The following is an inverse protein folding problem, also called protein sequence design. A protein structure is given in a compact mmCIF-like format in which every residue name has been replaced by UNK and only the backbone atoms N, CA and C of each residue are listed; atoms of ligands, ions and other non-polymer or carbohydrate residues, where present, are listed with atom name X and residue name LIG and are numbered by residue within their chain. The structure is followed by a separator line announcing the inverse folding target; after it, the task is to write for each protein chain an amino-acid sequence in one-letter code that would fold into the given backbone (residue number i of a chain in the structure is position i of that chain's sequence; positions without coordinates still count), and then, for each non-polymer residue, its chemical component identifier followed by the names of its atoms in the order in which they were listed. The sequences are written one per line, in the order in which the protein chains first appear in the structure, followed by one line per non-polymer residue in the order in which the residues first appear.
data_IF_818641314256
#
_entry.id   IF_818641314256
#
_cell.length_a   1.000
_cell.length_b   1.000
_cell.length_c   1.000
_cell.angle_alpha   90.00
_cell.angle_beta   90.00
_cell.angle_gamma   90.00
#
_symmetry.space_group_name_H-M   'P 1'
#
loop_
_entity.id
_entity.type
_entity.pdbx_description
1 polymer ?
#
# COMPACT_ATOMS: atom_id res chain seq x y z
N UNK A 1 52.95 -21.06 47.29
CA UNK A 1 52.87 -19.97 46.17
C UNK A 1 51.53 -20.96 45.31
N UNK A 2 50.52 -19.81 45.91
CA UNK A 2 48.95 -20.30 45.31
C UNK A 2 48.96 -19.50 43.49
N UNK A 3 48.30 -20.59 43.33
CA UNK A 3 48.43 -20.60 41.65
C UNK A 3 46.74 -19.69 41.05
N UNK A 4 46.55 -18.36 41.03
CA UNK A 4 45.29 -17.68 40.88
C UNK A 4 45.28 -18.18 39.05
N UNK A 5 43.85 -19.19 38.97
CA UNK A 5 43.41 -19.15 38.01
C UNK A 5 42.21 -18.55 37.52
N UNK A 6 42.36 -17.13 36.79
CA UNK A 6 41.88 -16.30 36.21
C UNK A 6 40.60 -17.06 34.82
N UNK A 7 39.32 -17.27 35.43
CA UNK A 7 38.31 -17.58 34.51
C UNK A 7 38.06 -16.52 33.71
N UNK A 8 38.18 -16.39 32.54
CA UNK A 8 38.20 -15.84 31.40
C UNK A 8 36.64 -16.32 31.21
N UNK A 9 35.38 -15.27 31.68
CA UNK A 9 34.03 -15.26 31.31
C UNK A 9 33.77 -14.59 29.27
N UNK A 10 34.00 -15.58 28.69
CA UNK A 10 33.46 -14.95 27.43
C UNK A 10 32.17 -14.13 27.66
N UNK A 11 32.25 -12.91 27.35
CA UNK A 11 30.57 -12.85 27.01
C UNK A 11 29.92 -12.63 25.66
N UNK A 12 29.19 -13.54 25.33
CA UNK A 12 29.31 -13.83 24.21
C UNK A 12 27.93 -12.61 23.79
N UNK A 13 28.57 -11.34 23.30
CA UNK A 13 27.82 -10.40 22.65
C UNK A 13 26.83 -10.98 21.26
N UNK A 14 25.85 -11.09 22.00
CA UNK A 14 24.17 -11.78 20.99
C UNK A 14 24.17 -9.84 20.02
N UNK A 15 24.51 -10.32 19.16
CA UNK A 15 24.51 -9.31 17.69
C UNK A 15 23.40 -9.56 17.45
N UNK A 16 22.32 -8.35 17.71
CA UNK A 16 21.44 -8.72 17.10
C UNK A 16 21.17 -7.45 15.67
N UNK A 17 21.45 -8.74 14.65
CA UNK A 17 21.55 -7.96 13.24
C UNK A 17 20.17 -7.91 13.35
N UNK A 18 19.79 -6.57 13.24
CA UNK A 18 18.84 -5.67 12.27
C UNK A 18 18.95 -6.39 11.08
N UNK A 19 18.46 -7.48 10.58
CA UNK A 19 17.76 -7.63 9.04
C UNK A 19 17.77 -6.10 8.96
N UNK A 20 18.41 -5.29 8.14
CA UNK A 20 17.75 -4.05 6.99
C UNK A 20 17.21 -5.27 5.79
N UNK A 21 16.04 -5.63 6.06
CA UNK A 21 15.04 -5.70 4.70
C UNK A 21 15.65 -3.98 4.05
N UNK A 22 16.39 -3.98 3.00
CA UNK A 22 16.23 -3.36 2.30
C UNK A 22 14.63 -3.74 1.67
N UNK A 23 14.13 -2.47 1.34
CA UNK A 23 12.99 -2.10 0.83
C UNK A 23 13.16 -2.30 -0.62
N UNK A 24 12.94 -3.73 -0.99
CA UNK A 24 12.84 -4.45 -2.70
C UNK A 24 11.78 -2.75 -3.19
N UNK A 25 12.33 -2.25 -4.07
CA UNK A 25 11.43 -1.80 -4.78
C UNK A 25 10.07 -2.07 -4.95
N UNK A 26 9.26 -1.52 -4.79
CA UNK A 26 7.77 -2.58 -5.06
C UNK A 26 7.29 -1.80 -6.17
N UNK A 27 7.49 -2.83 -7.10
CA UNK A 27 6.34 -2.64 -8.38
C UNK A 27 5.12 -2.96 -8.67
N UNK A 28 4.49 -1.38 -8.96
CA UNK A 28 3.35 -0.99 -8.53
C UNK A 28 2.50 -1.75 -10.41
N UNK A 29 2.93 -1.95 -10.79
CA UNK A 29 2.32 -2.36 -12.24
C UNK A 29 1.20 -3.88 -12.15
N UNK A 30 0.20 -3.88 -12.74
CA UNK A 30 -0.60 -4.63 -12.45
C UNK A 30 -1.91 -5.05 -11.92
N UNK A 31 -2.51 -5.65 -11.46
CA UNK A 31 -3.92 -5.39 -10.30
C UNK A 31 -4.16 -5.95 -9.46
N UNK A 32 -4.45 -5.18 -8.68
CA UNK A 32 -4.71 -4.96 -6.93
C UNK A 32 -6.00 -4.99 -6.21
N UNK A 33 -6.04 -5.77 -5.32
CA UNK A 33 -7.28 -5.72 -4.76
C UNK A 33 -7.42 -4.54 -3.73
N UNK A 34 -8.24 -3.84 -3.42
CA UNK A 34 -8.52 -2.77 -2.13
C UNK A 34 -8.78 -3.51 -0.87
N UNK A 35 -7.85 -3.80 -0.08
CA UNK A 35 -8.22 -4.85 0.82
C UNK A 35 -8.64 -4.07 2.49
N UNK A 36 -7.72 -2.77 2.51
CA UNK A 36 -7.99 -1.79 3.56
C UNK A 36 -8.50 -0.27 3.23
N UNK A 37 -9.26 0.80 3.83
CA UNK A 37 -9.39 2.21 3.59
C UNK A 37 -9.45 3.09 5.09
N UNK A 38 -8.51 3.80 5.00
CA UNK A 38 -8.10 4.24 6.45
C UNK A 38 -7.92 3.23 7.85
N UNK A 39 -7.42 2.12 7.38
CA UNK A 39 -7.34 1.61 8.43
C UNK A 39 -8.40 0.29 8.95
N UNK A 40 -9.69 0.46 8.18
CA UNK A 40 -10.93 -0.33 8.03
C UNK A 40 -10.78 -1.62 6.85
N UNK A 41 -10.75 -2.53 7.09
CA UNK A 41 -11.00 -3.79 6.25
C UNK A 41 -12.02 -3.65 5.21
N UNK A 42 -11.78 -3.49 3.90
CA UNK A 42 -12.99 -3.57 3.13
C UNK A 42 -13.74 -4.84 3.39
N UNK A 43 -15.38 -4.46 3.28
CA UNK A 43 -16.19 -5.76 3.37
C UNK A 43 -16.61 -5.92 1.97
N UNK A 44 -16.39 -7.06 1.56
CA UNK A 44 -16.92 -7.06 0.29
C UNK A 44 -18.56 -7.79 -0.47
N UNK A 45 -18.93 -8.05 0.78
CA UNK A 45 -20.45 -8.16 1.37
C UNK A 45 -21.22 -6.93 1.10
N UNK A 46 -20.78 -6.01 1.38
CA UNK A 46 -21.03 -4.76 1.28
C UNK A 46 -20.93 -3.69 0.14
N UNK A 47 -20.51 -3.84 -0.76
CA UNK A 47 -19.86 -3.49 -2.40
C UNK A 47 -20.83 -4.29 -3.58
N UNK A 48 -21.16 -3.40 -4.45
CA UNK A 48 -21.62 -4.02 -5.86
C UNK A 48 -20.99 -4.92 -6.39
N UNK A 49 -19.62 -4.42 -6.57
CA UNK A 49 -18.24 -5.06 -7.61
C UNK A 49 -16.88 -5.10 -6.13
N UNK A 50 -15.99 -6.16 -6.21
CA UNK A 50 -14.93 -5.86 -5.80
C UNK A 50 -14.13 -4.67 -6.01
N UNK A 51 -13.77 -3.71 -4.88
CA UNK A 51 -12.80 -2.92 -5.12
C UNK A 51 -11.82 -2.77 -5.47
N UNK A 52 -10.75 -2.61 -6.61
CA UNK A 52 -9.93 -3.04 -6.84
C UNK A 52 -8.77 -1.35 -7.72
N UNK A 53 -7.76 -1.93 -7.93
CA UNK A 53 -6.88 -0.51 -8.50
C UNK A 53 -5.67 -1.57 -10.06
N UNK A 54 -5.41 -1.03 -10.93
CA UNK A 54 -4.82 -1.39 -11.76
C UNK A 54 -4.06 -0.50 -12.20
N UNK A 55 -2.50 -0.22 -12.11
CA UNK A 55 -0.97 0.04 -12.46
C UNK A 55 -0.77 -0.18 -13.68
N UNK A 56 -1.05 0.91 -15.07
CA UNK A 56 -0.52 0.76 -16.32
C UNK A 56 1.08 1.74 -16.02
N UNK A 57 1.90 1.28 -15.48
CA UNK A 57 3.02 2.13 -14.88
C UNK A 57 3.68 2.67 -16.44
N UNK A 58 3.63 1.51 -17.56
CA UNK A 58 4.35 1.96 -18.85
C UNK A 58 3.72 3.21 -19.50
N UNK A 59 1.68 3.23 -19.11
CA UNK A 59 1.08 4.49 -19.69
C UNK A 59 0.80 5.37 -18.88
N UNK A 60 1.14 5.58 -17.68
CA UNK A 60 0.67 6.53 -16.99
C UNK A 60 -0.40 5.91 -16.46
N UNK A 61 -1.11 5.29 -16.61
CA UNK A 61 -2.49 5.00 -16.61
C UNK A 61 -2.99 4.03 -14.67
N UNK A 62 -4.25 4.61 -13.95
CA UNK A 62 -4.58 4.15 -13.03
C UNK A 62 -6.28 3.89 -13.74
N UNK A 63 -6.74 2.71 -13.28
CA UNK A 63 -8.30 2.40 -13.43
C UNK A 63 -8.43 1.22 -12.54
N UNK A 64 -10.02 0.78 -12.12
CA UNK A 64 -10.39 -0.50 -11.53
C UNK A 64 -11.85 0.03 -11.07
N UNK A 65 -12.20 -0.39 -9.95
CA UNK A 65 -13.42 -0.07 -8.97
C UNK A 65 -13.41 0.20 -7.82
N UNK A 66 -14.14 1.54 -7.34
CA UNK A 66 -14.71 1.71 -6.13
C UNK A 66 -15.20 0.70 -4.99
N UNK A 67 -16.07 0.10 -6.11
CA UNK A 67 -17.13 -0.59 -4.61
C UNK A 67 -18.57 -0.64 -5.91
N UNK A 68 -18.38 -0.17 -6.46
CA UNK A 68 -19.62 0.62 -7.34
C UNK A 68 -19.55 1.16 -8.86
N UNK A 69 -18.92 1.86 -8.64
CA UNK A 69 -18.27 3.04 -9.84
C UNK A 69 -16.69 2.38 -9.87
N UNK A 70 -16.66 2.97 -11.95
CA UNK A 70 -15.27 2.24 -12.19
C UNK A 70 -14.25 3.65 -12.25
N UNK A 71 -13.13 3.34 -11.87
CA UNK A 71 -12.17 4.45 -11.73
C UNK A 71 -11.31 4.79 -12.91
N UNK A 72 -10.68 6.09 -13.43
CA UNK A 72 -10.11 6.00 -14.28
C UNK A 72 -9.28 7.12 -14.47
N UNK A 73 -7.72 7.11 -14.72
CA UNK A 73 -7.20 8.25 -14.22
C UNK A 73 -5.73 7.99 -14.80
N UNK A 74 -4.92 8.97 -14.54
CA UNK A 74 -3.66 8.85 -14.69
C UNK A 74 -2.38 8.61 -13.28
N UNK A 75 -2.31 7.93 -13.34
CA UNK A 75 -0.90 7.57 -12.01
C UNK A 75 0.70 8.00 -12.71
N UNK A 76 1.44 8.97 -12.71
CA UNK A 76 3.02 8.75 -12.58
C UNK A 76 3.24 8.15 -11.62
N UNK A 77 4.37 7.21 -11.76
CA UNK A 77 5.07 6.81 -10.61
C UNK A 77 6.60 6.42 -10.77
N UNK A 78 7.03 7.07 -9.39
CA UNK A 78 8.60 6.95 -9.46
C UNK A 78 9.02 6.21 -8.51
N UNK A 79 9.25 4.83 -8.73
CA UNK A 79 9.78 3.70 -8.34
C UNK A 79 11.19 3.84 -7.34
N UNK A 80 12.08 5.31 -7.79
CA UNK A 80 13.12 5.52 -7.13
C UNK A 80 12.91 6.43 -5.50
N UNK A 81 11.91 6.97 -5.55
CA UNK A 81 11.20 7.62 -4.51
C UNK A 81 9.94 7.37 -3.83
N UNK A 82 9.51 6.60 -4.62
CA UNK A 82 8.18 5.42 -4.04
C UNK A 82 7.42 6.87 -3.64
N UNK A 83 7.01 7.40 -5.12
CA UNK A 83 5.99 8.46 -4.98
C UNK A 83 4.98 8.30 -6.35
N UNK A 84 3.62 8.62 -6.09
CA UNK A 84 2.99 8.43 -6.79
C UNK A 84 2.15 9.74 -7.16
N UNK A 85 1.74 10.15 -8.37
CA UNK A 85 0.93 11.25 -8.63
C UNK A 85 -0.25 11.13 -9.51
N UNK A 86 -1.42 11.14 -9.06
CA UNK A 86 -2.04 11.08 -9.35
C UNK A 86 -3.35 12.21 -9.92
N UNK A 87 -3.99 11.90 -11.20
CA UNK A 87 -4.42 13.27 -12.29
C UNK A 87 -5.43 12.77 -12.77
N UNK A 88 -6.33 13.56 -13.08
CA UNK A 88 -7.67 13.46 -13.93
C UNK A 88 -8.38 12.04 -13.82
N UNK A 89 -8.36 12.10 -12.64
CA UNK A 89 -9.20 10.88 -11.78
C UNK A 89 -10.29 11.03 -11.70
N UNK A 90 -11.32 10.22 -12.23
CA UNK A 90 -12.61 10.38 -13.22
C UNK A 90 -13.51 8.71 -12.47
N UNK A 91 -14.68 8.74 -12.31
CA UNK A 91 -15.14 7.67 -12.24
C UNK A 91 -16.89 7.92 -12.62
N UNK A 92 -17.46 6.78 -13.14
CA UNK A 92 -18.62 6.34 -13.58
C UNK A 92 -19.84 6.91 -12.51
N UNK A 93 -20.97 7.36 -13.18
CA UNK A 93 -21.76 7.92 -11.99
C UNK A 93 -23.33 7.13 -11.48
N UNK A 94 -22.81 5.68 -11.61
CA UNK A 94 -23.80 4.88 -11.13
C UNK A 94 -24.26 5.45 -9.51
N UNK A 95 -25.55 4.85 -9.73
CA UNK A 95 -25.97 4.73 -7.99
C UNK A 95 -26.33 3.10 -7.45
N UNK A 96 -25.31 2.71 -6.08
CA UNK A 96 -25.64 1.11 -4.99
C UNK A 96 -25.91 1.65 -4.87
N UNK A 97 -26.79 0.87 -3.90
CA UNK A 97 -27.28 0.31 -2.50
C UNK A 97 -26.46 0.99 -1.60
N UNK A 98 -25.16 1.02 -1.35
CA UNK A 98 -24.18 1.21 -0.58
C UNK A 98 -23.05 1.76 -1.70
N UNK A 99 -22.82 3.01 -1.01
CA UNK A 99 -21.61 3.99 -1.41
C UNK A 99 -20.72 4.12 -0.24
N UNK A 100 -20.65 4.21 0.47
CA UNK A 100 -19.64 3.82 1.86
C UNK A 100 -18.61 3.52 1.71
N UNK A 101 -18.01 2.34 1.22
CA UNK A 101 -16.92 2.15 0.84
C UNK A 101 -16.32 2.93 -0.47
N UNK A 102 -17.54 3.08 -1.16
CA UNK A 102 -16.71 4.21 -2.83
C UNK A 102 -16.28 5.31 -1.96
N UNK A 103 -17.19 6.09 -1.69
CA UNK A 103 -16.45 7.39 -1.10
C UNK A 103 -15.39 7.73 -0.16
N UNK A 104 -15.13 6.43 0.64
CA UNK A 104 -13.89 6.43 1.50
C UNK A 104 -12.98 6.60 0.80
N UNK A 105 -12.74 5.38 -0.35
CA UNK A 105 -12.00 4.63 -1.11
C UNK A 105 -11.54 6.23 -2.43
N UNK A 106 -12.49 6.89 -2.82
CA UNK A 106 -12.22 7.91 -3.61
C UNK A 106 -11.73 9.05 -2.86
N UNK A 107 -11.81 9.59 -1.76
CA UNK A 107 -11.30 10.30 -0.76
C UNK A 107 -10.31 10.10 -0.47
N UNK A 108 -9.58 8.83 -0.22
CA UNK A 108 -8.21 8.08 0.17
C UNK A 108 -7.55 8.55 -0.87
N UNK A 109 -8.04 8.06 -2.17
CA UNK A 109 -7.72 8.16 -3.47
C UNK A 109 -6.65 9.53 -3.38
N UNK A 110 -7.56 10.75 -3.86
CA UNK A 110 -7.48 12.61 -3.43
C UNK A 110 -6.38 12.53 -2.78
N UNK A 111 -5.64 11.94 -1.87
CA UNK A 111 -4.81 11.97 -0.43
C UNK A 111 -3.60 11.05 -1.27
N UNK A 112 -3.59 10.58 -1.68
CA UNK A 112 -2.44 9.53 -2.32
C UNK A 112 -1.30 10.14 -2.71
N UNK A 113 -0.06 10.16 -2.59
CA UNK A 113 1.48 10.65 -2.36
C UNK A 113 2.27 9.73 -3.00
N UNK A 114 2.54 8.98 -2.54
CA UNK A 114 3.61 7.69 -2.19
C UNK A 114 2.85 6.04 -1.47
N UNK A 115 3.86 5.38 -2.12
CA UNK A 115 3.40 4.36 -1.34
C UNK A 115 4.89 3.52 -1.14
N UNK A 116 4.28 2.34 -0.10
CA UNK A 116 5.42 1.44 0.87
C UNK A 116 5.08 0.19 0.79
N UNK A 117 6.23 -0.66 0.77
CA UNK A 117 5.82 -2.61 1.18
C UNK A 117 5.28 -2.44 2.41
N UNK A 118 4.30 -3.30 2.65
CA UNK A 118 3.62 -4.17 3.91
C UNK A 118 4.20 -5.26 3.99
N UNK A 119 3.35 -5.69 5.01
CA UNK A 119 3.57 -7.35 5.23
C UNK A 119 2.48 -7.91 4.26
N UNK A 120 3.01 -8.55 3.42
CA UNK A 120 2.05 -9.05 2.15
C UNK A 120 1.36 -8.21 1.18
N UNK A 121 1.01 -7.05 1.11
CA UNK A 121 0.41 -5.84 1.02
C UNK A 121 1.12 -4.78 0.76
N UNK A 122 0.78 -3.62 -0.07
CA UNK A 122 1.30 -2.59 -0.64
C UNK A 122 0.26 -1.49 -0.02
N UNK A 123 1.06 -0.72 0.27
CA UNK A 123 0.46 0.81 1.15
C UNK A 123 0.82 1.88 0.35
N UNK A 124 -1.08 2.43 0.00
CA UNK A 124 -0.69 3.83 -0.32
C UNK A 124 -0.74 4.74 0.24
N UNK A 125 0.29 5.69 0.57
CA UNK A 125 0.22 6.86 1.52
C UNK A 125 -0.19 8.46 1.50
N UNK A 126 -0.55 8.90 2.18
CA UNK A 126 -0.51 10.60 2.02
C UNK A 126 0.53 11.01 1.84
N UNK A 127 0.57 12.61 2.07
CA UNK A 127 1.52 13.34 1.99
C UNK A 127 2.55 13.42 3.44
N UNK A 128 2.19 13.06 4.55
CA UNK A 128 2.26 12.39 6.16
C UNK A 128 2.94 11.44 6.16
N UNK A 129 3.10 10.44 5.04
CA UNK A 129 3.76 8.85 5.07
C UNK A 129 2.52 8.24 5.81
N UNK A 130 1.04 8.61 6.17
CA UNK A 130 0.35 7.63 6.55
C UNK A 130 -0.52 6.27 5.24
N UNK A 131 -0.48 5.45 5.84
CA UNK A 131 -1.19 4.06 4.66
C UNK A 131 -2.92 4.69 5.13
N UNK A 132 -3.23 5.13 3.73
CA UNK A 132 -4.75 5.90 3.28
C UNK A 132 -5.68 4.23 2.85
N UNK A 133 -4.57 3.68 1.80
CA UNK A 133 -5.74 2.32 0.97
C UNK A 133 -3.91 1.13 1.45
N UNK A 134 -4.49 -0.24 1.44
CA UNK A 134 -3.94 -0.70 1.80
C UNK A 134 -3.67 -1.91 0.42
N UNK A 135 -3.19 -2.46 -0.44
CA UNK A 135 -3.42 -3.44 -1.54
C UNK A 135 -2.92 -4.28 -1.63
N UNK A 136 -3.66 -5.86 -1.89
CA UNK A 136 -3.09 -7.14 -1.99
C UNK A 136 -2.88 -7.50 -3.72
N UNK A 137 -2.28 -7.93 -3.87
CA UNK A 137 -1.80 -8.30 -5.51
C UNK A 137 -2.65 -9.49 -5.44
N UNK A 138 -3.15 -9.41 -7.17
CA UNK A 138 -3.78 -10.73 -7.39
C UNK A 138 -3.62 -11.45 -7.68
#
# INVERSE_FOLDING_TARGET
MKKISIIAAAIALCSCSATNTTDAAVDLNGEWDIVTVDGTAVDTTKTEFRPTLVFDTAKDNVFGCAGCNSINGKAKVDAAKQTIKLSQVGTTMMLCANMEYEQKILKALESVKGYKAGKGCVELTNGSGKAVLQLKKQ
#
